data_IF_468619810539
#
_entry.id   IF_468619810539
#
_cell.length_a   1.000
_cell.length_b   1.000
_cell.length_c   1.000
_cell.angle_alpha   90.00
_cell.angle_beta   90.00
_cell.angle_gamma   90.00
#
_symmetry.space_group_name_H-M   'P 1'
#
loop_
_entity.id
_entity.type
_entity.pdbx_description
1 polymer ?
#
# COMPACT_ATOMS: atom_id res chain seq x y z
N UNK A 1 3.59 -5.68 23.36
CA UNK A 1 4.01 -5.13 21.76
C UNK A 1 4.06 -3.94 22.25
N UNK A 2 5.11 -3.03 21.40
CA UNK A 2 5.65 -1.47 21.38
C UNK A 2 4.92 -0.87 20.59
N UNK A 3 4.22 0.13 21.19
CA UNK A 3 3.54 1.15 20.08
C UNK A 3 3.83 1.50 18.48
N UNK A 4 5.22 1.81 19.52
CA UNK A 4 6.13 2.66 18.02
C UNK A 4 6.42 1.42 16.72
N UNK A 5 6.68 0.12 17.38
CA UNK A 5 6.63 -0.77 15.97
C UNK A 5 5.41 -0.79 15.22
N UNK A 6 4.37 -0.98 16.03
CA UNK A 6 2.78 -1.15 14.69
C UNK A 6 2.90 0.61 14.20
N UNK A 7 3.05 1.62 14.94
CA UNK A 7 3.28 2.57 14.26
C UNK A 7 4.38 3.12 12.83
N UNK A 8 5.40 2.60 13.20
CA UNK A 8 6.32 2.56 11.99
C UNK A 8 6.18 1.43 10.87
N UNK A 9 5.59 0.10 11.22
CA UNK A 9 5.13 -0.97 10.10
C UNK A 9 3.64 0.17 9.27
N UNK A 10 2.81 0.54 10.19
CA UNK A 10 1.93 1.21 9.04
C UNK A 10 2.33 2.03 8.59
N UNK A 11 2.84 2.82 8.71
CA UNK A 11 3.95 4.28 7.73
C UNK A 11 4.60 3.77 6.76
N UNK A 12 5.06 2.61 7.14
CA UNK A 12 6.25 1.75 6.36
C UNK A 12 5.61 1.28 4.97
N UNK A 13 4.36 0.54 5.16
CA UNK A 13 3.53 0.03 4.49
C UNK A 13 2.73 0.99 3.55
N UNK A 14 1.80 1.99 4.08
CA UNK A 14 1.34 3.03 3.32
C UNK A 14 1.95 3.73 2.63
N UNK A 15 3.53 3.96 3.04
CA UNK A 15 4.35 4.26 2.16
C UNK A 15 4.45 3.94 0.67
N UNK A 16 5.03 2.37 1.25
CA UNK A 16 4.74 1.84 0.29
C UNK A 16 3.54 1.60 -0.91
N UNK A 17 2.16 1.51 -0.33
CA UNK A 17 1.34 1.73 -1.42
C UNK A 17 1.27 3.17 -2.11
N UNK A 18 1.35 3.94 -1.22
CA UNK A 18 1.42 5.49 -2.12
C UNK A 18 2.67 5.82 -3.34
N UNK A 19 3.98 4.89 -2.93
CA UNK A 19 5.16 4.63 -4.13
C UNK A 19 4.20 3.89 -4.84
N UNK A 20 3.29 2.79 -4.72
CA UNK A 20 3.21 1.90 -5.88
C UNK A 20 2.01 2.41 -6.75
N UNK A 21 1.42 2.93 -6.09
CA UNK A 21 0.26 4.09 -6.75
C UNK A 21 0.67 5.39 -7.47
N UNK A 22 1.67 5.86 -7.14
CA UNK A 22 2.33 6.98 -8.18
C UNK A 22 2.82 6.25 -9.30
N UNK A 23 3.69 5.38 -9.26
CA UNK A 23 4.57 4.36 -10.43
C UNK A 23 3.19 3.69 -10.86
N UNK A 24 2.23 3.22 -11.10
CA UNK A 24 0.95 2.77 -11.68
C UNK A 24 0.16 4.08 -12.79
N UNK A 25 0.41 5.66 -11.93
CA UNK A 25 -0.36 6.31 -12.59
C UNK A 25 0.96 6.81 -13.33
N UNK A 26 2.33 6.87 -13.10
CA UNK A 26 3.02 6.89 -14.09
C UNK A 26 3.11 6.37 -15.13
N UNK A 27 3.21 5.07 -15.01
CA UNK A 27 3.49 3.49 -16.42
C UNK A 27 1.94 4.18 -16.92
N UNK A 28 0.75 4.47 -16.39
CA UNK A 28 -0.80 4.60 -16.95
C UNK A 28 -0.22 5.80 -18.07
N UNK A 29 0.28 6.66 -17.59
CA UNK A 29 0.62 8.01 -18.53
C UNK A 29 1.81 8.03 -19.32
N UNK A 30 2.85 7.46 -19.26
CA UNK A 30 3.67 6.81 -20.53
C UNK A 30 2.67 5.43 -21.36
N UNK A 31 2.03 4.76 -20.98
CA UNK A 31 1.46 4.68 -22.18
C UNK A 31 -0.01 5.04 -22.72
N UNK A 32 0.01 6.45 -22.67
CA UNK A 32 -1.06 6.80 -23.03
C UNK A 32 -2.67 6.19 -22.15
N UNK A 33 -2.46 5.54 -21.67
CA UNK A 33 -4.18 4.89 -21.15
C UNK A 33 -4.69 5.74 -19.97
N UNK A 34 -3.67 6.59 -19.45
CA UNK A 34 -3.99 7.80 -18.60
C UNK A 34 -5.50 8.30 -18.79
N UNK A 35 -6.52 8.44 -17.94
CA UNK A 35 -7.47 8.74 -18.19
C UNK A 35 -7.92 9.68 -16.20
N UNK A 36 -8.02 10.71 -16.73
CA UNK A 36 -7.98 11.52 -15.43
C UNK A 36 -9.51 10.86 -14.42
N UNK A 37 -10.51 10.36 -15.50
CA UNK A 37 -11.93 10.50 -14.92
C UNK A 37 -12.06 8.61 -14.12
N UNK A 38 -11.07 8.10 -14.55
CA UNK A 38 -10.62 6.84 -13.86
C UNK A 38 -10.19 6.37 -12.60
N UNK A 39 -8.76 7.61 -12.54
CA UNK A 39 -8.50 7.76 -11.31
C UNK A 39 -8.78 7.85 -10.33
N UNK A 40 -10.05 8.20 -9.89
CA UNK A 40 -10.97 8.22 -8.84
C UNK A 40 -11.50 6.70 -8.17
N UNK A 41 -11.82 5.86 -9.44
CA UNK A 41 -12.29 4.78 -9.39
C UNK A 41 -11.01 3.93 -9.56
N UNK A 42 -9.81 4.17 -9.71
CA UNK A 42 -8.20 3.47 -9.53
C UNK A 42 -8.62 3.02 -7.84
N UNK A 43 -8.00 4.65 -7.56
CA UNK A 43 -8.38 4.74 -5.84
C UNK A 43 -8.91 4.11 -5.03
N UNK A 44 -10.72 4.21 -5.19
CA UNK A 44 -11.17 2.84 -4.78
C UNK A 44 -11.52 2.02 -4.40
N UNK A 45 -10.80 1.31 -5.91
CA UNK A 45 -11.14 -0.23 -6.05
C UNK A 45 -9.22 -0.97 -5.67
N UNK A 46 -8.24 -0.47 -5.71
CA UNK A 46 -6.67 -0.85 -5.65
C UNK A 46 -6.26 -0.30 -4.48
N UNK A 47 -6.57 1.07 -4.01
CA UNK A 47 -5.62 1.84 -2.97
C UNK A 47 -6.53 1.90 -1.63
N UNK A 48 -7.69 2.45 -1.46
CA UNK A 48 -8.43 2.40 -0.06
C UNK A 48 -8.48 1.41 0.35
N UNK A 49 -9.05 0.28 -0.22
CA UNK A 49 -9.42 -0.77 0.28
C UNK A 49 -8.29 -1.27 1.10
N UNK A 50 -6.73 -1.08 0.82
CA UNK A 50 -5.75 -1.36 1.52
C UNK A 50 -5.54 -0.74 2.60
N UNK A 51 -5.47 0.68 2.64
CA UNK A 51 -5.72 1.91 3.38
C UNK A 51 -6.19 1.56 4.79
N UNK A 52 -7.68 1.26 4.17
CA UNK A 52 -9.09 1.06 5.21
C UNK A 52 -8.56 -0.20 5.68
N UNK A 53 -8.35 -1.06 5.04
CA UNK A 53 -7.81 -2.11 6.21
C UNK A 53 -6.73 -2.50 7.07
N UNK A 54 -5.78 -1.86 6.43
CA UNK A 54 -4.92 -1.54 7.58
C UNK A 54 -5.11 -0.55 8.79
N UNK A 55 -5.77 0.69 8.31
CA UNK A 55 -6.02 1.73 9.59
C UNK A 55 -7.21 0.62 10.37
N UNK A 56 -7.99 -0.22 9.86
CA UNK A 56 -9.08 -0.63 11.06
C UNK A 56 -8.12 -2.02 12.13
N UNK A 57 -7.38 -2.43 11.24
CA UNK A 57 -6.39 -3.70 12.11
C UNK A 57 -5.52 -2.81 12.77
N UNK A 58 -5.05 -2.12 12.41
CA UNK A 58 -4.15 -0.97 13.09
C UNK A 58 -4.70 -0.71 14.32
N UNK A 59 -5.55 0.16 14.48
CA UNK A 59 -6.63 0.51 15.54
C UNK A 59 -7.25 -0.74 16.44
N UNK A 60 -7.70 -1.71 15.87
CA UNK A 60 -7.53 -3.04 16.76
C UNK A 60 -6.31 -3.72 17.46
N UNK A 61 -5.05 -3.76 16.61
CA UNK A 61 -4.04 -3.76 17.46
C UNK A 61 -3.20 -2.68 18.42
N UNK A 62 -3.90 -1.80 18.22
CA UNK A 62 -3.74 -0.56 19.51
C UNK A 62 -4.47 -0.83 20.59
N UNK A 63 -5.92 -0.87 20.23
CA UNK A 63 -6.63 -1.73 21.64
C UNK A 63 -6.86 -2.51 21.87
N UNK A 64 -6.17 -3.50 21.56
CA UNK A 64 -5.94 -4.83 21.65
C UNK A 64 -4.45 -5.57 21.62
N UNK A 65 -3.13 -5.49 22.38
CA UNK A 65 -2.52 -5.87 21.78
C UNK A 65 -1.85 -7.22 21.65
N UNK A 66 -2.73 -8.15 21.80
CA UNK A 66 -2.87 -9.26 21.69
C UNK A 66 -3.42 -9.80 20.74
N UNK A 67 -3.89 -8.76 19.77
CA UNK A 67 -4.70 -8.79 18.72
C UNK A 67 -3.71 -8.63 17.42
N UNK A 68 -2.55 -7.49 17.66
CA UNK A 68 -1.77 -6.84 16.70
C UNK A 68 -0.89 -7.97 15.68
N UNK A 69 -0.80 -9.00 15.91
CA UNK A 69 -0.22 -10.21 15.15
C UNK A 69 -1.59 -10.23 14.21
N UNK A 70 -2.31 -9.99 13.99
CA UNK A 70 -3.63 -9.83 12.75
C UNK A 70 -3.14 -8.56 11.85
N UNK A 71 -3.12 -7.20 12.64
CA UNK A 71 -1.47 -5.85 11.89
C UNK A 71 -0.77 -6.71 10.92
N UNK A 72 0.07 -7.27 11.79
CA UNK A 72 1.37 -7.55 11.39
C UNK A 72 1.50 -8.64 10.00
N UNK A 73 0.24 -9.46 9.99
CA UNK A 73 0.42 -10.64 9.31
C UNK A 73 -0.19 -9.86 7.91
N UNK A 74 -1.40 -9.03 8.15
CA UNK A 74 -1.69 -8.36 6.98
C UNK A 74 -1.27 -7.57 6.54
N UNK A 75 -0.11 -6.70 7.12
CA UNK A 75 0.69 -5.66 6.89
C UNK A 75 1.84 -6.22 5.58
N UNK A 76 2.01 -7.98 6.63
CA UNK A 76 3.26 -8.88 5.70
C UNK A 76 2.77 -9.03 4.32
N UNK A 77 1.34 -9.43 4.05
CA UNK A 77 1.12 -9.63 2.86
C UNK A 77 0.93 -8.19 1.90
N UNK A 78 0.57 -7.41 2.36
CA UNK A 78 0.39 -6.46 1.63
C UNK A 78 1.58 -5.39 1.27
N UNK A 79 2.82 -5.68 2.33
CA UNK A 79 4.15 -5.56 1.36
C UNK A 79 4.61 -6.25 0.44
N UNK A 80 4.43 -7.73 0.81
CA UNK A 80 4.88 -8.71 -0.59
C UNK A 80 3.74 -7.83 -1.65
N UNK A 81 2.73 -7.57 -1.97
CA UNK A 81 2.21 -7.17 -2.77
C UNK A 81 2.39 -5.96 -3.60
N UNK A 82 3.31 -5.01 -2.81
CA UNK A 82 3.75 -3.57 -2.94
C UNK A 82 5.26 -4.01 -2.71
N UNK A 83 5.60 -4.76 -3.20
CA UNK A 83 7.64 -5.57 -2.60
C UNK A 83 8.42 -4.90 -3.60
N UNK A 84 9.27 -4.87 -3.05
CA UNK A 84 10.37 -3.69 -4.06
C UNK A 84 10.68 -4.54 -5.48
N UNK A 85 10.19 -6.10 -5.51
CA UNK A 85 10.57 -6.60 -7.00
C UNK A 85 9.18 -6.36 -7.85
N UNK A 86 7.94 -5.39 -7.53
CA UNK A 86 6.87 -5.13 -8.13
C UNK A 86 7.08 -3.72 -8.48
N UNK A 87 7.84 -3.24 -7.32
CA UNK A 87 7.78 -1.42 -7.58
C UNK A 87 9.26 -1.56 -8.75
N UNK A 88 10.05 -2.24 -8.86
CA UNK A 88 11.54 -2.18 -9.80
C UNK A 88 10.98 -2.74 -10.99
N UNK A 89 9.87 -3.77 -11.05
CA UNK A 89 9.57 -3.87 -12.40
C UNK A 89 8.74 -2.49 -13.14
N UNK A 90 8.17 -1.75 -12.46
CA UNK A 90 7.24 -0.74 -13.03
C UNK A 90 8.24 0.19 -13.10
N UNK A 91 9.56 0.32 -11.96
CA UNK A 91 10.46 0.98 -12.94
C UNK A 91 11.03 0.94 -13.71
N UNK A 92 11.32 -0.42 -14.40
CA UNK A 92 12.03 -1.31 -14.95
C UNK A 92 11.24 -0.77 -16.49
N UNK A 93 10.24 -1.10 -16.17
CA UNK A 93 8.91 -0.09 -17.32
C UNK A 93 8.74 1.54 -17.75
N UNK A 94 9.14 1.88 -16.58
CA UNK A 94 9.30 3.76 -16.94
C UNK A 94 10.15 4.32 -17.97
N UNK A 95 11.77 3.73 -17.24
CA UNK A 95 13.30 3.81 -17.30
C UNK A 95 13.71 3.14 -18.89
N UNK A 96 13.07 1.75 -18.46
CA UNK A 96 13.74 1.02 -19.29
C UNK A 96 12.57 1.11 -21.12
#
# INVERSE_FOLDING_TARGET
>A
MNDKALAVCLITTLTMIVLDTLLGILIAAKKREFSISKLPQFLATNVFPYIGGLLVLAGIGYAISDMAYLFYAAAGMVTVKFSKEALLDKVRVLFG
#
